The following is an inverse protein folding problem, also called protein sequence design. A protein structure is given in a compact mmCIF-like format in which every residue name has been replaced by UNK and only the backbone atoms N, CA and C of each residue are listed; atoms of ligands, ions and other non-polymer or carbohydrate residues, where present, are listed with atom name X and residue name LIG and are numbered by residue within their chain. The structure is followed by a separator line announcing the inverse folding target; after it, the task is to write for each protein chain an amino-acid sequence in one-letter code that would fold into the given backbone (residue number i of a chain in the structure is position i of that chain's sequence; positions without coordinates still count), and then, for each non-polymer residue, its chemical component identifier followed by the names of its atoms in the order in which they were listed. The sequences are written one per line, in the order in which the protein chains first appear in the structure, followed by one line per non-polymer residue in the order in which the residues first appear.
data_IF_092487272533
#
_entry.id   IF_092487272533
#
_cell.length_a   1.000
_cell.length_b   1.000
_cell.length_c   1.000
_cell.angle_alpha   90.00
_cell.angle_beta   90.00
_cell.angle_gamma   90.00
#
_symmetry.space_group_name_H-M   'P 1'
#
loop_
_entity.id
_entity.type
_entity.pdbx_description
1 polymer ?
#
# COMPACT_ATOMS: atom_id res chain seq x y z
N UNK A 1 18.81 -33.58 -21.18
CA UNK A 1 17.88 -32.51 -21.46
C UNK A 1 18.08 -31.42 -20.98
N UNK A 2 18.51 -30.48 -21.85
CA UNK A 2 18.37 -29.23 -21.75
C UNK A 2 17.59 -28.28 -21.15
N UNK A 3 17.39 -27.70 -20.12
CA UNK A 3 16.22 -27.13 -19.50
C UNK A 3 15.76 -25.64 -20.48
N UNK A 4 14.47 -25.76 -20.79
CA UNK A 4 14.32 -24.30 -22.03
C UNK A 4 14.45 -23.14 -21.35
N UNK A 5 14.72 -22.20 -22.17
CA UNK A 5 15.56 -21.01 -22.26
C UNK A 5 13.84 -20.20 -21.67
N UNK A 6 13.89 -19.45 -21.03
CA UNK A 6 13.53 -18.28 -20.24
C UNK A 6 12.82 -17.14 -21.36
N UNK A 7 11.56 -16.94 -21.73
CA UNK A 7 11.16 -15.75 -22.83
C UNK A 7 11.52 -14.93 -22.02
N UNK A 8 10.85 -14.73 -20.87
CA UNK A 8 10.66 -13.43 -19.56
C UNK A 8 11.04 -13.96 -17.96
N UNK A 9 11.91 -13.14 -17.66
CA UNK A 9 12.65 -14.03 -16.76
C UNK A 9 13.02 -12.90 -15.17
N UNK A 10 12.59 -12.70 -13.69
CA UNK A 10 12.97 -12.05 -12.90
C UNK A 10 13.54 -12.88 -11.96
N UNK A 11 14.90 -11.97 -11.57
CA UNK A 11 15.61 -12.49 -10.19
C UNK A 11 14.73 -12.05 -8.96
N UNK A 12 14.02 -13.24 -8.34
CA UNK A 12 13.61 -13.20 -7.07
C UNK A 12 14.32 -13.79 -5.69
N UNK A 13 13.86 -13.76 -5.00
CA UNK A 13 14.67 -14.33 -3.31
C UNK A 13 15.22 -15.83 -3.63
N UNK A 14 13.81 -16.30 -4.12
CA UNK A 14 13.98 -17.78 -4.42
C UNK A 14 14.71 -18.38 -5.40
N UNK A 15 15.42 -17.26 -6.04
CA UNK A 15 15.90 -17.64 -7.63
C UNK A 15 15.40 -17.16 -8.84
N UNK A 16 15.53 -17.31 -9.81
CA UNK A 16 15.38 -17.00 -11.53
C UNK A 16 13.75 -17.80 -11.50
N UNK A 17 12.78 -16.63 -11.51
CA UNK A 17 11.58 -17.08 -11.67
C UNK A 17 11.34 -16.38 -13.49
N UNK A 18 10.18 -17.63 -13.84
CA UNK A 18 10.45 -16.90 -15.97
C UNK A 18 9.50 -17.60 -16.12
N UNK A 19 9.01 -17.35 -17.33
CA UNK A 19 8.06 -18.19 -18.56
C UNK A 19 9.02 -18.23 -19.17
N UNK A 20 8.69 -19.41 -19.97
CA UNK A 20 9.70 -20.18 -21.07
C UNK A 20 8.51 -20.28 -22.42
N UNK A 21 9.02 -20.42 -23.83
CA UNK A 21 8.85 -20.46 -24.51
C UNK A 21 7.36 -21.13 -25.08
N UNK A 22 6.92 -21.96 -24.02
CA UNK A 22 5.45 -22.85 -23.51
C UNK A 22 4.92 -22.48 -23.36
N UNK A 23 4.53 -21.14 -22.29
CA UNK A 23 4.21 -20.48 -21.38
C UNK A 23 4.40 -20.90 -20.04
N UNK A 24 5.22 -22.07 -20.15
CA UNK A 24 5.32 -22.66 -18.05
C UNK A 24 5.71 -21.58 -17.17
N UNK A 25 5.27 -21.38 -16.17
CA UNK A 25 6.30 -21.01 -15.35
C UNK A 25 7.90 -22.03 -14.50
N UNK A 26 8.57 -21.25 -14.87
CA UNK A 26 10.09 -22.11 -14.26
C UNK A 26 10.41 -21.34 -12.85
N UNK A 27 10.76 -21.63 -11.43
CA UNK A 27 11.54 -20.92 -10.73
C UNK A 27 10.66 -20.50 -9.25
N UNK A 28 9.49 -20.94 -9.39
CA UNK A 28 8.33 -21.29 -8.59
C UNK A 28 8.56 -22.15 -7.58
N UNK A 29 9.68 -22.99 -7.41
CA UNK A 29 9.72 -24.16 -6.39
C UNK A 29 9.89 -23.39 -4.97
N UNK A 30 8.71 -24.20 -4.60
CA UNK A 30 8.62 -24.29 -2.99
C UNK A 30 6.93 -22.90 -2.60
N UNK A 31 6.68 -22.29 -3.55
CA UNK A 31 5.05 -21.67 -3.81
C UNK A 31 4.30 -22.86 -3.53
N UNK A 32 3.28 -22.03 -3.35
CA UNK A 32 1.82 -23.03 -3.25
C UNK A 32 1.26 -22.86 -4.65
N UNK A 33 0.29 -23.64 -4.79
CA UNK A 33 0.19 -23.52 -6.27
C UNK A 33 -1.03 -22.29 -6.86
N UNK A 34 -1.45 -21.97 -6.08
CA UNK A 34 -2.20 -20.56 -6.06
C UNK A 34 -1.33 -19.30 -6.36
N UNK A 35 -0.64 -19.19 -5.17
CA UNK A 35 1.30 -18.28 -5.37
C UNK A 35 1.71 -18.27 -6.59
N UNK A 36 2.15 -19.73 -7.34
CA UNK A 36 2.24 -20.13 -8.18
C UNK A 36 1.76 -19.53 -9.83
N UNK A 37 0.70 -20.03 -9.83
CA UNK A 37 -0.86 -19.29 -10.33
C UNK A 37 -0.48 -17.82 -10.82
N UNK A 38 -0.22 -16.62 -9.69
CA UNK A 38 -0.83 -15.63 -9.85
C UNK A 38 0.71 -15.21 -10.12
N UNK A 39 1.77 -15.45 -9.70
CA UNK A 39 2.81 -15.39 -10.19
C UNK A 39 3.19 -15.19 -11.83
N UNK A 40 2.31 -16.30 -12.46
CA UNK A 40 2.23 -16.73 -13.55
C UNK A 40 1.44 -15.48 -14.37
N UNK A 41 -0.03 -15.29 -14.07
CA UNK A 41 -0.37 -13.92 -14.39
C UNK A 41 -0.16 -12.73 -14.55
N UNK A 42 0.68 -12.46 -13.50
CA UNK A 42 1.52 -11.30 -13.53
C UNK A 42 2.61 -11.34 -14.28
N UNK A 43 3.46 -12.27 -15.02
CA UNK A 43 4.51 -12.32 -15.17
C UNK A 43 4.23 -12.04 -17.22
N UNK A 44 2.91 -12.62 -16.90
CA UNK A 44 2.89 -13.23 -18.75
C UNK A 44 1.70 -12.41 -19.11
N UNK A 45 0.47 -11.68 -18.18
CA UNK A 45 -0.73 -10.91 -18.52
C UNK A 45 -0.30 -9.73 -18.18
N UNK A 46 0.89 -9.43 -17.19
CA UNK A 46 0.57 -8.26 -16.58
C UNK A 46 -0.35 -7.69 -15.07
N UNK A 47 -1.17 -9.35 -14.90
CA UNK A 47 -2.35 -8.53 -13.88
C UNK A 47 -1.72 -8.93 -12.94
N UNK A 48 -2.79 -7.98 -12.22
CA UNK A 48 -1.93 -7.97 -10.80
C UNK A 48 -3.83 -8.69 -10.35
N UNK A 49 -3.75 -9.72 -9.06
CA UNK A 49 -4.67 -9.88 -8.37
C UNK A 49 -5.97 -9.20 -8.03
N UNK A 50 -7.12 -9.02 -8.01
CA UNK A 50 -8.43 -8.50 -7.95
C UNK A 50 -8.05 -8.60 -6.12
N UNK A 51 -8.21 -7.50 -5.59
CA UNK A 51 -8.27 -6.87 -4.04
C UNK A 51 -9.95 -7.22 -3.31
N UNK A 52 -10.36 -7.69 -2.36
CA UNK A 52 -11.51 -7.58 -1.93
C UNK A 52 -12.71 -6.49 -1.98
N UNK A 53 -13.82 -5.90 -1.57
CA UNK A 53 -14.44 -4.98 -2.06
C UNK A 53 -13.78 -3.98 -0.93
N UNK A 54 -13.19 -2.82 -1.05
CA UNK A 54 -12.54 -1.82 -0.41
C UNK A 54 -13.75 -0.65 -0.23
N UNK A 55 -14.64 -0.31 -0.74
CA UNK A 55 -15.40 0.96 -0.80
C UNK A 55 -15.51 1.43 0.93
N UNK A 56 -15.22 0.26 1.75
CA UNK A 56 -15.95 1.38 2.72
C UNK A 56 -14.61 2.19 2.97
N UNK A 57 -13.14 1.45 2.78
CA UNK A 57 -12.14 2.38 2.60
C UNK A 57 -11.62 3.52 1.92
N UNK A 58 -12.27 3.48 0.75
CA UNK A 58 -12.45 4.72 -0.40
C UNK A 58 -13.62 5.09 -0.86
N UNK A 59 -14.35 6.06 0.41
CA UNK A 59 -15.27 7.00 -0.33
C UNK A 59 -14.92 7.75 -1.70
N UNK A 60 -15.66 7.57 -2.67
CA UNK A 60 -15.73 8.06 -3.35
C UNK A 60 -15.33 9.83 -3.70
N UNK A 61 -14.52 10.62 -4.28
CA UNK A 61 -14.31 12.16 -4.49
C UNK A 61 -15.46 12.51 -4.98
N UNK A 62 -16.63 13.04 -4.54
CA UNK A 62 -17.96 13.64 -4.84
C UNK A 62 -17.00 14.81 -5.62
N UNK A 63 -16.93 14.88 -6.91
CA UNK A 63 -16.14 15.88 -7.86
C UNK A 63 -17.13 17.16 -7.91
N UNK A 64 -17.05 18.05 -6.90
CA UNK A 64 -17.48 19.35 -6.65
C UNK A 64 -16.43 20.39 -7.57
N UNK A 65 -17.18 20.94 -8.64
CA UNK A 65 -16.43 21.75 -9.74
C UNK A 65 -16.91 23.18 -8.94
N UNK A 66 -15.46 23.17 -8.53
CA UNK A 66 -15.40 24.50 -8.23
C UNK A 66 -13.93 25.32 -7.98
N UNK A 67 -13.19 26.34 -8.69
CA UNK A 67 -12.05 26.56 -8.52
C UNK A 67 -11.77 27.85 -7.50
N UNK A 68 -11.03 27.73 -6.93
CA UNK A 68 -10.19 29.35 -6.53
C UNK A 68 -8.74 28.51 -5.67
N UNK A 69 -7.53 29.37 -6.48
CA UNK A 69 -6.80 28.97 -5.95
C UNK A 69 -6.21 28.63 -4.23
N UNK A 70 -5.37 27.57 -5.13
CA UNK A 70 -4.42 26.66 -4.42
C UNK A 70 -3.73 27.35 -3.23
N UNK A 71 -3.97 27.45 -1.80
CA UNK A 71 -3.32 27.65 -0.49
C UNK A 71 -2.02 26.19 -0.54
N UNK A 72 -0.98 26.35 0.36
CA UNK A 72 -0.76 25.17 0.64
C UNK A 72 -0.93 24.16 1.38
N UNK A 73 -2.40 23.07 1.29
CA UNK A 73 -3.00 22.35 2.38
C UNK A 73 -1.86 21.50 2.84
N UNK A 74 -2.23 21.40 3.89
CA UNK A 74 -1.99 20.03 4.79
C UNK A 74 -2.56 18.79 4.12
N UNK A 75 -1.93 17.71 3.79
CA UNK A 75 -2.43 16.45 2.87
C UNK A 75 -2.46 15.18 3.46
N UNK A 76 -3.14 14.55 4.30
CA UNK A 76 -2.96 13.13 4.18
C UNK A 76 -2.30 12.22 3.22
N UNK A 77 -1.17 11.58 3.52
CA UNK A 77 -0.03 10.93 2.01
C UNK A 77 -0.81 9.35 2.64
N UNK A 78 -0.82 8.71 4.14
CA UNK A 78 -1.18 7.22 4.65
C UNK A 78 -0.92 7.26 5.66
N UNK A 79 -2.02 5.88 6.58
CA UNK A 79 -2.99 5.48 5.86
C UNK A 79 -3.95 5.45 5.12
N UNK A 80 -4.24 5.32 3.64
CA UNK A 80 -5.36 6.00 3.49
C UNK A 80 -5.52 4.50 2.37
N UNK A 81 -7.53 4.64 2.28
CA UNK A 81 -7.88 3.50 1.12
C UNK A 81 -6.87 1.88 0.85
N UNK A 82 -6.57 2.08 2.49
CA UNK A 82 -5.20 0.54 2.37
C UNK A 82 -5.42 0.00 3.84
N UNK A 83 -4.94 -1.47 3.68
CA UNK A 83 -5.04 -2.22 4.92
C UNK A 83 -3.72 -1.77 5.22
N UNK A 84 -3.26 -2.10 6.41
CA UNK A 84 -1.44 -2.31 7.00
C UNK A 84 -1.52 -3.14 8.09
N UNK A 85 -0.47 -3.74 7.31
CA UNK A 85 0.18 -5.17 8.68
C UNK A 85 0.30 -4.94 9.65
N UNK A 86 1.11 -3.65 9.88
CA UNK A 86 1.40 -3.25 11.40
C UNK A 86 0.03 -2.58 12.11
N UNK A 87 0.06 -3.26 13.06
CA UNK A 87 -0.63 -3.01 14.34
C UNK A 87 -0.60 -1.26 14.86
N UNK A 88 0.71 -0.45 14.74
CA UNK A 88 0.92 0.34 14.84
C UNK A 88 1.91 1.16 13.16
N UNK A 89 0.41 1.56 12.47
CA UNK A 89 1.08 2.39 11.38
C UNK A 89 1.53 3.44 11.48
N UNK A 90 2.42 3.93 10.55
CA UNK A 90 2.86 5.26 9.94
C UNK A 90 2.07 5.79 9.43
N UNK A 91 1.66 7.20 10.45
CA UNK A 91 0.90 7.94 9.44
C UNK A 91 2.27 8.92 8.68
N UNK A 92 1.23 9.56 7.81
CA UNK A 92 2.34 10.42 6.90
C UNK A 92 1.66 11.54 6.00
N UNK A 93 2.40 12.94 6.01
CA UNK A 93 1.49 13.81 5.50
C UNK A 93 2.52 14.84 5.38
N UNK A 94 2.03 15.81 3.77
CA UNK A 94 2.55 16.58 3.55
C UNK A 94 1.98 18.00 3.82
N UNK A 95 3.10 18.67 4.47
CA UNK A 95 2.94 20.07 4.78
C UNK A 95 3.53 21.31 3.97
N UNK A 96 3.41 22.52 3.64
CA UNK A 96 4.33 23.88 3.59
C UNK A 96 5.16 23.98 4.18
N UNK A 97 6.46 24.30 3.49
CA UNK A 97 7.81 24.62 4.41
C UNK A 97 7.22 25.42 5.81
N UNK A 98 8.01 25.75 6.91
CA UNK A 98 7.69 26.81 7.64
C UNK A 98 6.71 26.62 9.06
N UNK A 99 5.65 25.16 8.41
CA UNK A 99 4.86 24.87 9.67
C UNK A 99 5.85 24.45 10.66
N UNK A 100 4.42 24.69 11.88
CA UNK A 100 5.28 24.63 13.33
C UNK A 100 5.16 23.28 14.15
N UNK A 101 3.91 23.26 13.93
CA UNK A 101 3.38 21.97 14.76
C UNK A 101 2.31 21.02 14.27
N UNK A 102 2.33 20.12 14.51
CA UNK A 102 1.29 19.07 14.39
C UNK A 102 0.22 18.13 15.20
N UNK A 103 -0.42 17.84 15.05
CA UNK A 103 -1.34 16.75 16.19
C UNK A 103 -2.37 15.97 15.28
N UNK A 104 -1.69 14.04 15.32
CA UNK A 104 -2.37 13.39 14.73
C UNK A 104 -4.04 12.85 15.43
N UNK A 105 -5.35 12.67 15.59
CA UNK A 105 -6.02 12.26 15.66
C UNK A 105 -6.54 10.73 15.22
N UNK A 106 -6.87 9.88 15.68
CA UNK A 106 -7.33 8.39 15.18
C UNK A 106 -7.93 8.15 16.06
N UNK A 107 -9.70 7.63 14.76
CA UNK A 107 -10.84 7.14 15.24
C UNK A 107 -11.23 5.93 14.85
N UNK A 108 -11.83 5.28 15.32
CA UNK A 108 -12.99 3.97 14.89
C UNK A 108 -13.90 4.32 14.15
N UNK A 109 -14.80 3.32 13.64
CA UNK A 109 -15.68 3.31 12.53
C UNK A 109 -16.40 4.43 12.97
N UNK A 110 -16.93 4.35 14.39
CA UNK A 110 -17.79 5.07 15.13
C UNK A 110 -17.28 6.71 15.64
N UNK A 111 -16.47 7.34 15.08
CA UNK A 111 -15.53 8.41 15.64
C UNK A 111 -15.55 8.19 17.12
N UNK A 112 -15.09 7.23 17.62
CA UNK A 112 -14.15 7.30 19.29
C UNK A 112 -13.38 7.20 19.16
N UNK A 113 -12.59 8.20 19.95
CA UNK A 113 -10.91 8.32 20.15
C UNK A 113 -9.94 7.41 20.60
N UNK A 114 -9.30 6.75 19.63
CA UNK A 114 -8.43 5.58 19.52
C UNK A 114 -7.19 6.26 20.24
N UNK A 115 -6.34 7.00 19.65
CA UNK A 115 -5.31 7.46 19.72
C UNK A 115 -4.81 8.96 19.53
N UNK A 116 -4.29 9.85 20.05
CA UNK A 116 -3.95 11.06 19.56
C UNK A 116 -2.41 11.39 19.94
N UNK A 117 -1.49 12.00 18.81
CA UNK A 117 -0.15 12.88 19.19
C UNK A 117 -0.72 13.83 20.45
N UNK A 118 0.40 14.07 20.95
CA UNK A 118 1.11 15.79 21.49
C UNK A 118 1.52 15.97 20.31
N UNK A 119 1.31 17.49 20.58
CA UNK A 119 2.01 18.23 19.41
C UNK A 119 3.43 18.05 19.20
N UNK A 120 3.77 18.17 17.95
CA UNK A 120 5.10 17.63 17.16
C UNK A 120 5.35 18.46 16.27
N UNK A 121 7.04 18.12 15.84
CA UNK A 121 7.48 18.84 14.56
C UNK A 121 7.62 17.67 13.75
N UNK A 122 7.26 17.76 12.19
CA UNK A 122 7.72 16.75 11.55
C UNK A 122 6.73 16.34 10.66
N UNK A 123 6.60 15.37 9.94
CA UNK A 123 5.37 14.82 8.76
C UNK A 123 5.55 13.47 8.76
N UNK A 124 5.83 12.83 10.00
CA UNK A 124 5.49 11.38 10.20
C UNK A 124 5.09 11.25 11.49
N UNK A 125 4.46 10.08 12.14
CA UNK A 125 4.19 10.07 13.52
C UNK A 125 3.27 8.20 13.38
N UNK A 126 4.02 8.12 14.44
CA UNK A 126 3.84 6.13 15.11
C UNK A 126 2.78 5.98 16.19
N UNK A 127 1.98 5.23 16.03
CA UNK A 127 1.43 5.15 17.53
C UNK A 127 2.04 4.52 18.69
N UNK A 128 2.12 4.92 19.65
CA UNK A 128 3.02 4.32 21.13
C UNK A 128 2.67 2.97 21.41
N UNK A 129 1.22 3.13 21.21
CA UNK A 129 0.49 1.69 21.25
C UNK A 129 -0.39 0.79 20.34
N UNK A 130 -0.21 -0.05 20.12
CA UNK A 130 -1.11 -1.00 19.22
C UNK A 130 -2.17 -0.74 18.88
N UNK A 131 -3.13 -0.58 17.95
CA UNK A 131 -4.20 -0.50 17.34
C UNK A 131 -4.53 -2.06 17.56
N UNK A 132 -6.38 -2.20 17.50
CA UNK A 132 -6.80 -3.75 17.41
C UNK A 132 -6.82 -3.97 16.27
N UNK A 133 -6.66 -5.34 16.15
CA UNK A 133 -6.36 -5.39 14.55
C UNK A 133 -7.60 -5.94 14.01
N UNK A 134 -7.88 -6.40 12.70
CA UNK A 134 -9.27 -6.45 11.89
C UNK A 134 -10.10 -5.26 12.19
N UNK A 135 -9.84 -4.32 12.56
CA UNK A 135 -10.43 -2.85 12.61
C UNK A 135 -10.01 -2.04 11.75
N UNK A 136 -10.89 -0.91 10.91
CA UNK A 136 -11.28 0.04 10.83
C UNK A 136 -11.17 1.64 11.31
N UNK A 137 -10.03 1.97 10.85
CA UNK A 137 -9.87 3.48 11.64
C UNK A 137 -9.82 4.70 10.56
N UNK A 138 -10.17 5.51 11.04
CA UNK A 138 -10.18 7.35 10.39
C UNK A 138 -9.17 7.97 11.19
N UNK A 139 -8.51 8.48 10.72
CA UNK A 139 -7.47 9.83 11.22
C UNK A 139 -7.05 10.78 10.44
N UNK A 140 -7.05 11.85 11.19
CA UNK A 140 -7.34 13.13 10.67
C UNK A 140 -5.40 14.19 11.22
N UNK A 141 -5.36 15.07 11.00
CA UNK A 141 -4.15 15.61 10.97
C UNK A 141 -4.66 17.12 11.36
N UNK A 142 -4.57 17.70 12.45
CA UNK A 142 -4.28 19.50 12.44
C UNK A 142 -3.34 20.13 12.44
N UNK A 143 -2.46 21.89 12.46
CA UNK A 143 -1.88 22.08 12.39
C UNK A 143 -1.99 23.19 12.37
N UNK A 144 -1.02 24.25 12.34
CA UNK A 144 -1.15 25.81 11.98
C UNK A 144 -0.19 26.20 10.49
N UNK A 145 -0.81 26.14 9.72
CA UNK A 145 -0.31 26.78 8.28
C UNK A 145 -0.64 28.59 8.16
N UNK A 146 0.70 28.87 7.86
CA UNK A 146 0.80 30.58 7.88
C UNK A 146 -0.37 31.51 8.56
N UNK A 147 0.15 31.04 9.80
CA UNK A 147 -1.27 31.38 11.30
C UNK A 147 -2.61 31.29 11.25
N UNK A 148 -3.01 29.98 10.39
CA UNK A 148 -4.11 29.78 10.38
C UNK A 148 -4.15 28.13 10.79
N UNK A 149 -5.15 27.61 11.63
CA UNK A 149 -5.21 27.00 12.27
C UNK A 149 -5.85 25.53 11.20
N UNK A 150 -5.40 24.73 9.88
CA UNK A 150 -6.02 23.61 9.25
C UNK A 150 -6.05 22.10 10.10
N UNK A 151 -7.16 21.55 9.41
CA UNK A 151 -6.93 20.21 9.67
C UNK A 151 -7.31 19.45 8.28
N UNK A 152 -7.16 17.67 8.03
CA UNK A 152 -6.66 17.09 7.04
C UNK A 152 -7.14 15.96 6.85
N UNK A 153 -7.91 14.80 6.50
CA UNK A 153 -8.86 15.67 5.17
C UNK A 153 -9.84 16.45 5.70
N UNK A 154 -10.16 17.84 4.03
CA UNK A 154 -11.31 18.14 4.59
C UNK A 154 -11.91 18.42 3.49
N UNK A 155 -13.04 18.30 3.69
CA UNK A 155 -14.20 18.25 2.56
C UNK A 155 -13.94 19.34 1.36
N UNK A 156 -13.87 18.90 -0.25
CA UNK A 156 -14.55 17.43 -0.45
C UNK A 156 -13.68 16.29 -0.24
N UNK A 157 -12.11 15.60 -0.09
CA UNK A 157 -11.43 15.18 0.46
C UNK A 157 -12.13 13.90 1.80
N UNK A 158 -11.75 12.69 0.75
CA UNK A 158 -12.78 11.96 1.53
C UNK A 158 -12.10 11.55 2.62
N UNK A 159 -12.32 10.82 3.96
CA UNK A 159 -11.81 10.88 5.23
C UNK A 159 -10.42 9.67 5.09
N UNK A 160 -9.33 9.80 5.81
CA UNK A 160 -8.38 9.14 5.64
C UNK A 160 -8.57 7.63 6.08
N UNK A 161 -9.26 6.79 5.51
CA UNK A 161 -10.07 5.42 6.22
C UNK A 161 -8.62 4.52 6.02
N UNK A 162 -8.35 3.52 6.88
CA UNK A 162 -7.62 2.21 6.44
C UNK A 162 -7.62 1.67 7.84
N UNK A 163 -7.61 -0.06 7.18
CA UNK A 163 -7.91 -1.19 8.30
C UNK A 163 -6.34 -2.11 8.81
N UNK A 164 -6.20 -2.38 9.80
CA UNK A 164 -5.53 -2.69 10.48
C UNK A 164 -6.20 -4.22 10.39
N UNK A 165 -4.76 -5.16 9.39
CA UNK A 165 -4.50 -6.54 9.23
C UNK A 165 -5.65 -7.37 9.98
N UNK A 166 -6.24 -8.63 10.36
CA UNK A 166 -6.14 -9.38 11.19
C UNK A 166 -4.76 -9.84 10.99
N UNK A 167 -4.98 -10.95 12.20
CA UNK A 167 -3.26 -11.92 12.18
C UNK A 167 -2.98 -12.88 11.35
N UNK A 168 -3.85 -13.26 11.18
CA UNK A 168 -4.21 -14.64 10.29
C UNK A 168 -3.68 -14.02 9.08
N UNK A 169 -4.34 -12.61 8.30
CA UNK A 169 -4.16 -12.29 6.61
C UNK A 169 -2.83 -11.65 7.29
N UNK A 170 -2.31 -11.21 8.05
CA UNK A 170 -0.71 -10.54 8.05
C UNK A 170 0.12 -11.80 7.94
N UNK A 171 -0.12 -12.67 8.99
CA UNK A 171 0.90 -14.00 9.07
C UNK A 171 0.93 -14.22 7.40
N UNK A 172 -0.37 -14.92 6.83
CA UNK A 172 -0.33 -15.15 5.34
C UNK A 172 0.65 -14.51 4.35
N UNK A 173 0.81 -13.44 4.47
CA UNK A 173 1.07 -12.35 3.36
C UNK A 173 2.43 -12.29 4.05
N UNK A 174 2.67 -12.27 5.16
CA UNK A 174 4.33 -12.45 5.32
C UNK A 174 5.27 -13.86 5.23
N UNK A 175 4.59 -14.79 5.21
CA UNK A 175 5.02 -16.68 5.11
C UNK A 175 5.41 -16.23 3.59
N UNK A 176 5.24 -15.17 2.40
CA UNK A 176 5.38 -15.43 1.54
C UNK A 176 6.88 -14.75 1.04
N UNK A 177 6.84 -13.42 2.24
CA UNK A 177 8.42 -12.68 1.84
C UNK A 177 9.93 -13.61 2.18
N UNK A 178 9.52 -14.67 2.90
CA UNK A 178 11.05 -15.22 2.94
C UNK A 178 11.27 -15.98 1.75
N UNK A 179 10.35 -16.35 0.73
CA UNK A 179 10.38 -17.48 0.01
C UNK A 179 10.69 -16.64 -2.08
N UNK A 180 9.36 -15.49 -1.95
CA UNK A 180 9.38 -14.67 -2.99
C UNK A 180 8.90 -13.59 -2.90
N UNK A 181 9.56 -12.48 -3.09
CA UNK A 181 9.38 -10.81 -3.02
C UNK A 181 7.98 -10.91 -4.08
N UNK A 182 8.48 -11.44 -5.52
CA UNK A 182 7.03 -10.86 -6.23
C UNK A 182 5.65 -11.63 -5.49
N UNK A 183 5.78 -12.86 -4.66
CA UNK A 183 4.44 -13.49 -4.62
C UNK A 183 4.09 -13.00 -3.22
N UNK A 184 4.95 -12.09 -2.31
CA UNK A 184 4.90 -10.98 -1.25
C UNK A 184 3.84 -10.18 -1.54
N UNK A 185 4.39 -9.31 -3.49
CA UNK A 185 4.01 -8.09 -3.51
C UNK A 185 2.29 -8.28 -4.15
N UNK A 186 2.30 -9.90 -4.94
CA UNK A 186 0.87 -9.68 -5.03
C UNK A 186 -0.41 -10.30 -4.32
N UNK A 187 0.32 -10.57 -3.05
CA UNK A 187 -0.53 -11.82 -1.78
C UNK A 187 -0.47 -9.85 -1.51
N UNK A 188 0.40 -9.47 -0.69
CA UNK A 188 -0.01 -7.86 0.13
C UNK A 188 -1.01 -7.41 -0.62
N UNK A 189 -0.73 -7.46 -2.29
CA UNK A 189 -1.97 -6.68 -3.19
C UNK A 189 -3.17 -7.30 -2.55
N UNK A 190 -3.35 -8.36 -2.71
CA UNK A 190 -4.98 -8.95 -3.47
C UNK A 190 -5.19 -9.10 -1.42
N UNK A 191 -4.50 -8.44 -0.47
CA UNK A 191 -5.14 -8.35 0.37
C UNK A 191 -5.22 -6.74 0.89
N UNK A 192 -5.22 -5.99 -0.13
CA UNK A 192 -5.28 -4.43 -0.01
C UNK A 192 -4.22 -3.85 1.07
N UNK A 193 -2.88 -4.67 1.28
CA UNK A 193 -1.85 -4.06 1.74
C UNK A 193 -0.57 -3.17 0.54
N UNK A 194 -1.50 -2.12 0.05
CA UNK A 194 -0.95 -1.60 -1.38
C UNK A 194 0.63 -0.83 -1.13
N UNK A 195 0.65 -0.42 -0.12
CA UNK A 195 2.07 -0.10 0.35
C UNK A 195 3.04 -0.92 0.51
N UNK A 196 2.70 -2.15 1.55
CA UNK A 196 3.71 -2.71 0.81
C UNK A 196 3.86 -3.84 0.16
N UNK A 197 2.97 -3.81 -0.43
CA UNK A 197 3.08 -4.69 -2.12
C UNK A 197 4.05 -3.83 -3.25
N UNK A 198 3.72 -2.56 -3.36
CA UNK A 198 4.67 -1.51 -4.09
C UNK A 198 5.92 -1.66 -3.54
N UNK A 199 5.96 -1.85 -2.46
CA UNK A 199 7.95 -1.53 -1.50
C UNK A 199 8.70 -2.90 -1.75
N UNK A 200 7.65 -3.61 -1.93
CA UNK A 200 8.23 -5.19 -2.63
C UNK A 200 8.62 -5.33 -3.79
N UNK A 201 7.34 -4.81 -4.65
CA UNK A 201 7.69 -4.66 -6.28
C UNK A 201 8.76 -3.67 -6.61
N UNK A 202 9.19 -2.60 -6.03
CA UNK A 202 10.38 -1.61 -5.84
C UNK A 202 11.65 -2.31 -5.54
N UNK A 203 11.71 -3.22 -4.68
CA UNK A 203 12.80 -4.09 -4.40
C UNK A 203 13.08 -4.83 -5.35
N UNK A 204 12.22 -5.51 -6.16
CA UNK A 204 12.07 -6.34 -7.44
C UNK A 204 12.55 -6.01 -8.20
N UNK A 205 12.67 -4.69 -8.74
CA UNK A 205 12.67 -4.11 -10.53
C UNK A 205 13.82 -2.94 -9.76
N UNK A 206 14.31 -2.97 -8.78
CA UNK A 206 15.95 -2.28 -8.43
C UNK A 206 16.96 -3.54 -8.43
N UNK A 207 16.58 -4.74 -8.15
CA UNK A 207 17.04 -6.13 -8.86
C UNK A 207 17.41 -6.51 -10.00
N UNK A 208 16.53 -6.28 -11.03
CA UNK A 208 15.60 -6.62 -12.17
C UNK A 208 15.91 -4.70 -12.83
N UNK A 209 16.29 -4.15 -13.40
CA UNK A 209 16.19 -2.99 -14.08
C UNK A 209 15.64 -3.28 -15.28
N UNK A 210 15.06 -2.57 -16.04
CA UNK A 210 14.27 -2.12 -17.22
C UNK A 210 13.78 -3.32 -17.60
N UNK A 211 13.24 -4.70 -16.43
CA UNK A 211 12.40 -5.39 -17.09
C UNK A 211 10.98 -4.97 -17.41
N UNK A 212 10.41 -4.98 -18.52
CA UNK A 212 9.09 -4.55 -19.11
C UNK A 212 7.81 -5.14 -18.16
N UNK A 213 7.97 -6.25 -17.78
CA UNK A 213 6.91 -6.96 -17.00
C UNK A 213 6.80 -6.40 -15.64
N UNK A 214 7.88 -6.10 -14.59
CA UNK A 214 7.59 -5.45 -13.44
C UNK A 214 7.23 -4.19 -13.71
N UNK A 215 7.70 -3.68 -14.66
CA UNK A 215 7.07 -2.19 -15.02
C UNK A 215 5.64 -1.99 -15.07
N UNK A 216 5.07 -3.12 -15.95
CA UNK A 216 3.88 -3.10 -16.31
C UNK A 216 3.08 -3.94 -15.00
N UNK A 217 3.36 -4.08 -14.45
CA UNK A 217 2.52 -4.54 -12.98
C UNK A 217 2.60 -3.16 -12.48
N UNK A 218 4.01 -2.42 -11.77
CA UNK A 218 3.78 -1.61 -11.14
C UNK A 218 3.07 -0.51 -11.55
N UNK A 219 2.60 -0.11 -13.25
CA UNK A 219 1.96 0.51 -13.59
C UNK A 219 0.16 0.53 -13.48
N UNK A 220 0.07 -1.07 -13.57
CA UNK A 220 -1.52 -2.12 -12.84
C UNK A 220 -1.75 -1.22 -11.25
N UNK A 221 -0.79 -1.53 -10.41
CA UNK A 221 -0.80 -1.83 -8.95
C UNK A 221 -0.91 -0.11 -9.16
N UNK A 222 -0.44 1.18 -9.82
CA UNK A 222 -0.50 2.45 -9.51
C UNK A 222 -2.06 2.69 -10.44
N UNK A 223 -2.63 2.21 -10.65
CA UNK A 223 -4.12 2.66 -12.05
C UNK A 223 -5.46 2.37 -11.41
N UNK A 224 -5.15 1.45 -10.29
CA UNK A 224 -6.32 1.12 -8.93
C UNK A 224 -6.29 2.28 -7.97
N UNK A 225 -6.70 3.49 -8.01
CA UNK A 225 -6.66 4.21 -6.93
C UNK A 225 -7.84 4.37 -6.62
#
# INVERSE_FOLDING_TARGET
MEKPALVTSVRDLGGVVGVDATGQVRGVLGLETTDAQAVLEALRDGKVPAQPDMRDLSRTRETLLSGETNRPVLTAVGPTGTVVSSDRPLFRWKAPAGSGSFRIAVFDSDFNPVAASGPFAGTEWQPEKPMARGKTYIWTISGTVGGVSVTAPQSPEPEARFRVADQAQAEAVLQRAAKSDLAYSLAAWKAGMKEEARTALARLMEKNPGTKELARLATAMAAEH
#
